data_IF_928740556357
#
_entry.id   IF_928740556357
#
_cell.length_a   1.000
_cell.length_b   1.000
_cell.length_c   1.000
_cell.angle_alpha   90.00
_cell.angle_beta   90.00
_cell.angle_gamma   90.00
#
_symmetry.space_group_name_H-M   'P 1'
#
loop_
_entity.id
_entity.type
_entity.pdbx_description
1 polymer ?
#
# COMPACT_ATOMS: atom_id res chain seq x y z
N UNK A 1 10.66 -9.54 -4.82
CA UNK A 1 10.07 -8.25 -4.21
C UNK A 1 11.17 -7.72 -3.19
N UNK A 2 12.33 -8.98 -2.87
CA UNK A 2 12.65 -8.37 -1.18
C UNK A 2 14.10 -7.75 -1.80
N UNK A 3 14.91 -7.82 -2.56
CA UNK A 3 15.64 -7.28 -3.38
C UNK A 3 15.45 -5.84 -3.83
N UNK A 4 14.19 -5.44 -4.48
CA UNK A 4 14.60 -3.94 -4.37
C UNK A 4 13.99 -3.26 -3.41
N UNK A 5 13.42 -3.51 -2.08
CA UNK A 5 13.54 -3.43 -0.58
C UNK A 5 14.58 -3.26 -0.37
N UNK A 6 15.59 -4.21 -0.21
CA UNK A 6 16.84 -3.92 0.12
C UNK A 6 17.61 -2.91 -0.51
N UNK A 7 17.30 -2.95 -2.07
CA UNK A 7 18.27 -2.04 -2.83
C UNK A 7 18.21 -0.40 -2.38
N UNK A 8 16.73 -0.23 -1.93
CA UNK A 8 16.30 1.25 -1.48
C UNK A 8 16.41 1.22 -0.05
N UNK A 9 16.80 0.15 0.77
CA UNK A 9 17.62 0.61 2.27
C UNK A 9 16.54 -0.10 2.56
N UNK A 10 15.24 -0.34 2.60
CA UNK A 10 14.17 -0.38 3.26
C UNK A 10 13.98 -1.75 4.07
N UNK A 11 13.28 -1.72 5.26
CA UNK A 11 12.48 -3.12 5.45
C UNK A 11 11.87 -4.00 4.75
N UNK A 12 11.98 -5.36 4.19
CA UNK A 12 11.36 -6.32 4.07
C UNK A 12 9.86 -6.26 5.16
N UNK A 13 9.68 -5.54 6.50
CA UNK A 13 8.35 -5.76 7.03
C UNK A 13 7.55 -4.72 6.53
N UNK A 14 8.43 -3.24 6.13
CA UNK A 14 7.13 -2.37 4.76
C UNK A 14 6.73 -2.97 3.83
N UNK A 15 7.22 -4.04 3.13
CA UNK A 15 6.93 -4.43 1.72
C UNK A 15 5.83 -5.32 2.59
N UNK A 16 5.89 -6.47 3.56
CA UNK A 16 4.91 -7.34 4.02
C UNK A 16 3.95 -6.42 4.37
N UNK A 17 3.81 -5.11 5.20
CA UNK A 17 2.77 -4.35 5.63
C UNK A 17 1.87 -3.96 4.37
N UNK A 18 2.49 -3.43 2.93
CA UNK A 18 1.96 -2.77 2.17
C UNK A 18 1.55 -3.88 1.25
N UNK A 19 1.95 -5.15 0.60
CA UNK A 19 0.88 -5.91 0.53
C UNK A 19 -0.46 -6.21 1.21
N UNK A 20 -0.05 -6.28 2.83
CA UNK A 20 -1.38 -6.69 3.43
C UNK A 20 -2.43 -5.96 3.56
N UNK A 21 -1.84 -4.22 3.38
CA UNK A 21 -3.15 -3.32 3.12
C UNK A 21 -3.37 -3.11 1.62
N UNK A 22 -2.63 -3.50 0.92
CA UNK A 22 -3.24 -3.87 -0.81
C UNK A 22 -3.96 -4.81 -1.08
N UNK A 23 -3.63 -6.20 -0.21
CA UNK A 23 -4.63 -7.26 -0.77
C UNK A 23 -6.52 -6.29 0.34
N UNK A 24 -6.23 -5.99 1.67
CA UNK A 24 -7.77 -5.62 1.98
C UNK A 24 -7.73 -4.81 1.11
N UNK A 25 -7.32 -3.75 0.40
CA UNK A 25 -8.10 -2.33 -0.36
C UNK A 25 -8.71 -3.06 -1.31
N UNK A 26 -7.91 -4.08 -2.27
CA UNK A 26 -8.51 -4.51 -3.87
C UNK A 26 -9.35 -5.43 -3.75
N UNK A 27 -9.55 -6.12 -2.67
CA UNK A 27 -10.18 -7.33 -2.72
C UNK A 27 -11.54 -7.09 -2.91
N UNK A 28 -12.23 -6.04 -2.29
CA UNK A 28 -13.68 -5.72 -2.27
C UNK A 28 -14.03 -5.38 -4.01
N UNK A 29 -13.01 -4.41 -4.71
CA UNK A 29 -12.88 -3.47 -5.32
C UNK A 29 -13.47 -4.61 -6.89
N UNK A 30 -12.76 -5.96 -7.32
CA UNK A 30 -12.92 -6.78 -8.12
C UNK A 30 -13.60 -7.45 -8.24
N UNK A 31 -14.67 -7.69 -9.57
CA UNK A 31 -16.14 -8.65 -9.60
C UNK A 31 -15.32 -9.94 -9.51
N UNK A 32 -14.48 -10.43 -9.59
CA UNK A 32 -13.91 -11.80 -9.35
C UNK A 32 -13.48 -12.26 -7.79
N UNK A 33 -13.85 -11.47 -6.98
CA UNK A 33 -12.82 -11.68 -5.83
C UNK A 33 -14.04 -12.45 -4.77
N UNK A 34 -13.57 -12.95 -3.83
CA UNK A 34 -14.85 -13.77 -2.75
C UNK A 34 -15.74 -12.32 -2.32
N UNK A 35 -14.97 -11.65 -1.80
CA UNK A 35 -16.01 -10.62 -1.09
C UNK A 35 -16.59 -9.94 -2.37
N UNK A 36 -16.31 -9.45 -3.22
CA UNK A 36 -16.88 -8.72 -4.50
C UNK A 36 -17.75 -9.52 -4.87
N UNK A 37 -18.01 -10.71 -5.57
CA UNK A 37 -19.14 -11.55 -5.57
C UNK A 37 -20.13 -11.48 -4.43
N UNK A 38 -19.76 -12.04 -3.11
CA UNK A 38 -20.51 -12.15 -2.05
C UNK A 38 -21.54 -10.84 -1.95
N UNK A 39 -20.87 -9.39 -1.75
CA UNK A 39 -21.62 -8.24 -1.71
C UNK A 39 -22.71 -8.09 -3.53
N UNK A 40 -22.30 -8.38 -4.37
CA UNK A 40 -22.75 -8.76 -5.67
C UNK A 40 -24.16 -9.19 -5.71
N UNK A 41 -23.68 -10.37 -5.07
CA UNK A 41 -24.64 -11.75 -4.21
C UNK A 41 -26.10 -10.87 -3.79
N UNK A 42 -25.75 -10.52 -2.52
CA UNK A 42 -26.15 -10.42 -1.59
C UNK A 42 -27.44 -9.37 -2.00
N UNK A 43 -26.82 -8.22 -2.49
CA UNK A 43 -27.60 -6.90 -3.05
C UNK A 43 -28.49 -7.24 -4.36
N UNK A 44 -28.14 -8.19 -5.13
CA UNK A 44 -28.55 -8.11 -6.94
C UNK A 44 -28.19 -7.14 -7.30
N UNK A 45 -27.01 -6.63 -7.22
CA UNK A 45 -26.59 -5.39 -8.10
C UNK A 45 -24.90 -6.06 -8.74
N UNK A 46 -24.47 -5.26 -9.38
CA UNK A 46 -23.28 -5.39 -10.23
C UNK A 46 -22.44 -5.04 -9.51
N UNK A 47 -21.09 -5.58 -9.44
CA UNK A 47 -20.00 -5.34 -8.60
C UNK A 47 -19.29 -3.84 -9.04
N UNK A 48 -19.56 -3.36 -10.26
CA UNK A 48 -19.38 -2.08 -10.50
C UNK A 48 -20.24 -1.01 -9.69
N UNK A 49 -21.53 -1.30 -10.12
CA UNK A 49 -22.39 -0.52 -9.19
C UNK A 49 -21.85 -0.06 -7.98
N UNK A 50 -21.16 -1.34 -6.74
CA UNK A 50 -20.58 -0.87 -5.53
C UNK A 50 -19.44 -0.52 -5.76
N UNK A 51 -18.70 -0.08 -6.34
CA UNK A 51 -17.19 0.53 -6.97
C UNK A 51 -17.32 2.12 -6.40
N UNK A 52 -18.08 2.78 -6.67
CA UNK A 52 -18.34 4.48 -6.23
C UNK A 52 -18.62 4.20 -4.73
N UNK A 53 -19.07 3.48 -3.95
CA UNK A 53 -19.51 3.46 -2.27
C UNK A 53 -18.42 2.68 -1.87
N UNK A 54 -16.85 2.48 -2.41
CA UNK A 54 -16.09 1.38 -1.77
C UNK A 54 -15.26 3.11 -1.29
N UNK A 55 -15.66 4.32 -1.17
CA UNK A 55 -14.59 5.63 -0.36
C UNK A 55 -13.99 4.98 0.79
N UNK A 56 -13.92 3.81 1.79
CA UNK A 56 -12.54 3.82 2.76
C UNK A 56 -11.95 3.03 1.43
N UNK A 57 -12.31 2.30 0.36
CA UNK A 57 -10.92 1.44 0.10
C UNK A 57 -10.53 2.63 -0.64
N UNK A 58 -11.06 3.66 -1.56
CA UNK A 58 -9.87 4.53 -2.49
C UNK A 58 -9.99 5.86 -1.41
N UNK A 59 -9.95 5.90 -0.01
CA UNK A 59 -9.51 6.85 1.07
C UNK A 59 -7.54 5.44 1.65
N UNK A 60 -8.01 4.81 1.74
CA UNK A 60 -6.70 3.92 1.99
C UNK A 60 -5.49 3.71 1.16
N UNK A 61 -5.80 3.79 0.27
CA UNK A 61 -4.92 3.45 -1.29
C UNK A 61 -4.58 5.05 -1.43
N UNK A 62 -4.94 6.58 -0.61
CA UNK A 62 -4.96 7.56 -1.12
C UNK A 62 -3.25 7.98 0.25
N UNK A 63 -3.99 7.46 1.25
CA UNK A 63 -3.05 7.29 2.51
C UNK A 63 -2.01 6.37 2.40
N UNK A 64 -1.65 5.49 1.95
CA UNK A 64 -0.81 4.57 1.72
C UNK A 64 -0.21 5.16 0.65
N UNK A 65 -0.73 5.99 -0.27
CA UNK A 65 0.36 6.43 -1.31
C UNK A 65 0.97 8.01 -0.28
N UNK A 66 0.29 8.78 0.22
CA UNK A 66 0.82 10.04 1.11
C UNK A 66 1.97 9.35 2.12
N UNK A 67 1.41 8.31 2.83
CA UNK A 67 2.48 7.44 4.27
C UNK A 67 3.84 6.92 3.08
N UNK A 68 3.83 6.48 2.08
CA UNK A 68 4.84 5.67 1.04
C UNK A 68 5.32 7.14 0.66
N UNK A 69 5.03 8.40 0.47
CA UNK A 69 5.67 9.19 -0.40
C UNK A 69 6.10 10.33 0.81
N UNK A 70 5.74 10.38 2.12
CA UNK A 70 6.06 11.06 3.21
C UNK A 70 7.24 10.71 3.85
N UNK A 71 7.78 9.39 3.57
CA UNK A 71 8.51 8.47 4.25
C UNK A 71 7.74 7.92 5.99
N UNK A 72 6.91 8.59 6.38
CA UNK A 72 6.64 8.33 7.80
C UNK A 72 6.29 6.98 8.01
N UNK A 73 6.71 6.06 8.96
CA UNK A 73 6.54 5.09 9.30
C UNK A 73 7.72 4.15 8.60
N UNK A 74 8.27 4.14 7.50
CA UNK A 74 9.01 3.37 6.76
C UNK A 74 10.06 2.65 7.76
N UNK A 75 10.66 1.92 8.13
CA UNK A 75 11.29 0.99 8.93
C UNK A 75 12.64 0.69 7.35
N UNK A 76 13.42 1.34 7.91
CA UNK A 76 14.99 0.57 7.62
C UNK A 76 15.72 -0.01 8.01
N UNK A 77 16.68 -0.68 7.53
CA UNK A 77 17.43 -1.93 7.14
C UNK A 77 18.70 -0.81 8.19
N UNK A 78 19.13 -1.60 9.54
CA UNK A 78 20.38 -0.44 9.81
C UNK A 78 21.62 -0.69 8.60
N UNK A 79 21.67 -1.36 8.14
CA UNK A 79 22.68 -1.06 6.83
C UNK A 79 22.85 0.28 5.59
N UNK A 80 21.26 0.73 6.02
CA UNK A 80 21.30 2.22 5.44
C UNK A 80 21.55 3.24 5.98
N UNK A 81 21.74 2.94 7.20
CA UNK A 81 22.04 4.00 8.49
C UNK A 81 23.46 4.93 7.96
N UNK A 82 24.09 4.17 7.31
CA UNK A 82 25.72 4.51 6.91
C UNK A 82 25.19 5.86 5.95
N UNK A 83 24.54 5.71 5.03
CA UNK A 83 24.23 6.51 3.77
C UNK A 83 23.46 7.39 3.82
N UNK A 84 23.38 8.30 4.60
CA UNK A 84 22.28 9.90 4.07
C UNK A 84 23.07 10.59 3.91
N UNK A 85 22.33 11.27 2.39
CA UNK A 85 23.54 11.82 1.83
C UNK A 85 23.56 13.45 2.24
N UNK A 86 25.33 13.65 2.68
CA UNK A 86 25.59 14.65 2.85
C UNK A 86 25.03 15.96 1.88
N UNK A 87 23.66 16.40 2.50
CA UNK A 87 23.59 17.95 1.88
C UNK A 87 23.55 19.12 2.79
N UNK A 88 24.76 19.77 1.58
CA UNK A 88 25.15 21.08 1.49
C UNK A 88 25.23 21.81 3.26
N UNK A 89 26.71 21.50 3.41
CA UNK A 89 27.13 23.07 4.02
C UNK A 89 28.79 23.00 3.79
N UNK A 90 28.91 23.76 2.79
CA UNK A 90 29.77 24.33 2.24
C UNK A 90 31.27 25.07 2.59
N UNK A 91 32.23 24.76 2.92
CA UNK A 91 33.47 25.58 3.45
C UNK A 91 33.36 26.25 4.30
#
# INVERSE_FOLDING_TARGET
FKDAYRRMGLDTKNLSRTIEDAGTVIEPLLPWTSAGVYMATTLGVSTLDLLPWAIQCYAAIFFALIYGFSGIGIARTASASEKSPQASVTK
#
